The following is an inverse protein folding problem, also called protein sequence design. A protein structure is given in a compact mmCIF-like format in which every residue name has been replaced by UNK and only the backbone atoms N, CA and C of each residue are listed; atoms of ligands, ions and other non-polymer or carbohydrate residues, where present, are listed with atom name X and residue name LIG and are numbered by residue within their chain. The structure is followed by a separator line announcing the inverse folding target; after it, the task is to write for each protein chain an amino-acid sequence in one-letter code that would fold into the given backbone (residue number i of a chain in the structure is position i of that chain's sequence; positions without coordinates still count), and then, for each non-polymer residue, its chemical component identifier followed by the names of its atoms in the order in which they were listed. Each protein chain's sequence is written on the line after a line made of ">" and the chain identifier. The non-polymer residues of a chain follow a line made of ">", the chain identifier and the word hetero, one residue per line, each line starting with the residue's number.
data_IF_128080823963
#
_entry.id   IF_128080823963
#
_cell.length_a   1.000
_cell.length_b   1.000
_cell.length_c   1.000
_cell.angle_alpha   90.00
_cell.angle_beta   90.00
_cell.angle_gamma   90.00
#
_symmetry.space_group_name_H-M   'P 1'
#
loop_
_entity.id
_entity.type
_entity.pdbx_description
1 polymer ?
#
# COMPACT_ATOMS: atom_id res chain seq x y z
N UNK A 1 23.22 14.86 11.04
CA UNK A 1 21.98 13.47 11.40
C UNK A 1 22.76 12.13 12.42
N UNK A 2 24.39 11.65 12.24
CA UNK A 2 24.61 11.11 13.45
C UNK A 2 24.55 11.82 15.16
N UNK A 3 24.59 12.76 14.74
CA UNK A 3 24.63 13.42 16.24
C UNK A 3 23.17 13.28 16.86
N UNK A 4 22.11 13.73 16.42
CA UNK A 4 20.92 13.05 16.26
C UNK A 4 20.52 12.19 17.61
N UNK A 5 20.96 11.10 16.10
CA UNK A 5 20.35 9.93 16.91
C UNK A 5 20.99 9.46 18.21
N UNK A 6 22.69 9.80 18.53
CA UNK A 6 23.17 9.39 19.54
C UNK A 6 22.20 10.02 20.44
N UNK A 7 21.75 11.25 20.34
CA UNK A 7 21.23 11.93 21.62
C UNK A 7 20.21 11.42 21.67
N UNK A 8 19.21 10.56 21.29
CA UNK A 8 17.89 10.50 21.33
C UNK A 8 17.89 8.35 21.69
N UNK A 9 18.85 8.15 21.27
CA UNK A 9 19.46 6.82 21.83
C UNK A 9 19.96 6.99 23.75
N UNK A 10 20.74 7.96 23.37
CA UNK A 10 20.86 8.24 25.61
C UNK A 10 19.60 9.41 25.91
N UNK A 11 18.80 8.87 25.65
CA UNK A 11 17.19 9.99 26.34
C UNK A 11 17.39 10.90 26.54
N UNK A 12 18.61 12.02 25.80
CA UNK A 12 18.77 13.07 25.73
C UNK A 12 17.39 13.83 25.00
N UNK A 13 17.42 13.61 23.86
CA UNK A 13 16.52 14.22 22.77
C UNK A 13 15.11 13.03 22.40
N UNK A 14 13.65 13.87 22.86
CA UNK A 14 13.01 13.17 22.09
C UNK A 14 12.17 13.59 20.71
N UNK A 15 11.98 12.73 19.65
CA UNK A 15 11.56 13.12 18.41
C UNK A 15 10.21 12.34 18.72
N UNK A 16 9.07 13.54 17.91
CA UNK A 16 7.76 13.53 18.04
C UNK A 16 7.12 13.43 16.48
N UNK A 17 6.99 12.46 15.72
CA UNK A 17 6.43 11.54 16.37
C UNK A 17 8.16 10.16 16.48
N UNK A 18 8.16 9.47 16.61
CA UNK A 18 9.31 8.46 17.02
C UNK A 18 9.76 8.34 15.59
N UNK A 19 10.89 8.29 14.95
CA UNK A 19 12.10 7.96 14.14
C UNK A 19 11.29 6.48 13.77
N UNK A 20 10.39 5.68 12.69
CA UNK A 20 9.73 4.81 12.56
C UNK A 20 9.79 4.67 11.34
N UNK A 21 10.60 5.08 10.68
CA UNK A 21 10.41 4.76 8.73
C UNK A 21 10.12 3.11 8.53
N UNK A 22 10.67 2.47 9.35
CA UNK A 22 10.15 0.60 8.78
C UNK A 22 8.23 0.29 8.90
N UNK A 23 7.64 1.47 9.59
CA UNK A 23 6.15 1.49 8.97
C UNK A 23 5.97 2.19 7.88
N UNK A 24 7.10 2.86 6.97
CA UNK A 24 6.57 2.49 5.49
C UNK A 24 6.93 1.46 4.33
N UNK A 25 7.33 0.46 5.07
CA UNK A 25 7.73 -0.71 4.18
C UNK A 25 6.40 -1.43 3.94
N UNK A 26 6.03 -1.58 2.42
CA UNK A 26 5.25 -2.20 1.94
C UNK A 26 4.88 -4.21 2.45
N UNK A 27 6.18 -4.52 2.61
CA UNK A 27 6.33 -6.15 2.66
C UNK A 27 5.56 -6.17 3.74
N UNK A 28 4.91 -5.72 5.42
CA UNK A 28 4.47 -5.88 5.96
C UNK A 28 3.16 -6.00 5.75
N UNK A 29 2.48 -5.69 5.05
CA UNK A 29 1.17 -5.48 4.29
C UNK A 29 0.67 -7.61 3.76
N UNK A 30 2.16 -7.45 2.78
CA UNK A 30 2.01 -8.95 2.32
C UNK A 30 1.97 -9.79 3.60
N UNK A 31 3.00 -9.69 4.14
CA UNK A 31 3.17 -10.82 5.99
C UNK A 31 2.17 -11.06 6.45
N UNK A 32 1.12 -10.07 7.02
CA UNK A 32 -0.21 -9.79 7.26
C UNK A 32 -0.84 -10.80 6.75
N UNK A 33 -0.67 -11.17 5.72
CA UNK A 33 -1.95 -11.96 5.00
C UNK A 33 -0.75 -13.96 4.91
N UNK A 34 0.02 -13.71 4.82
CA UNK A 34 0.79 -15.13 4.83
C UNK A 34 0.30 -16.28 5.69
N UNK A 35 0.09 -17.17 5.31
CA UNK A 35 -0.33 -18.36 5.67
C UNK A 35 0.54 -19.10 6.88
N UNK A 36 1.95 -19.24 6.86
CA UNK A 36 2.39 -18.98 8.27
C UNK A 36 2.48 -18.08 9.13
N UNK A 37 2.11 -16.93 8.93
CA UNK A 37 2.22 -15.94 10.10
C UNK A 37 0.77 -15.54 10.71
N UNK A 38 -0.11 -16.60 10.26
CA UNK A 38 -1.64 -16.62 10.56
C UNK A 38 -1.84 -16.71 12.59
N UNK A 39 -0.70 -18.11 13.23
CA UNK A 39 -0.94 -18.46 14.12
C UNK A 39 -0.36 -16.81 15.22
N UNK A 40 0.98 -16.50 14.44
CA UNK A 40 1.72 -15.37 14.92
C UNK A 40 0.67 -14.18 15.23
N UNK A 41 -0.17 -13.71 14.33
CA UNK A 41 -1.14 -12.96 13.65
C UNK A 41 -2.22 -13.14 15.45
N UNK A 42 -2.94 -14.25 15.35
CA UNK A 42 -3.87 -14.36 16.09
C UNK A 42 -3.98 -14.61 17.45
N UNK A 43 -2.07 -14.59 18.12
CA UNK A 43 -1.72 -14.59 19.18
C UNK A 43 -1.58 -13.50 19.66
N UNK A 44 -1.03 -12.71 18.53
CA UNK A 44 -0.40 -10.73 19.07
C UNK A 44 -1.45 -9.94 18.57
N UNK A 45 -2.36 -10.31 18.15
CA UNK A 45 -3.64 -8.82 18.14
C UNK A 45 -5.04 -9.67 18.43
N UNK A 46 -5.68 -8.72 19.23
CA UNK A 46 -7.08 -8.99 19.45
C UNK A 46 -7.89 -9.38 17.92
N UNK A 47 -9.09 -9.85 18.67
CA UNK A 47 -10.07 -10.46 17.28
C UNK A 47 -10.38 -9.21 16.59
N UNK A 48 -11.31 -8.00 17.56
CA UNK A 48 -11.06 -6.48 16.91
C UNK A 48 -10.22 -6.39 15.79
N UNK A 49 -8.86 -6.38 16.27
CA UNK A 49 -7.96 -5.43 15.77
C UNK A 49 -7.64 -6.40 14.53
N UNK A 50 -7.74 -7.81 14.36
CA UNK A 50 -7.60 -8.72 13.00
C UNK A 50 -8.25 -8.43 12.01
N UNK A 51 -10.26 -8.33 12.56
CA UNK A 51 -11.28 -7.88 12.11
C UNK A 51 -11.02 -6.84 11.05
N UNK A 52 -10.65 -5.63 11.63
CA UNK A 52 -10.86 -4.47 11.41
C UNK A 52 -9.02 -4.30 10.14
N UNK A 53 -8.18 -5.12 10.59
CA UNK A 53 -6.80 -5.10 9.66
C UNK A 53 -7.67 -5.82 8.49
N UNK A 54 -7.97 -7.12 8.21
CA UNK A 54 -7.95 -7.69 7.39
C UNK A 54 -9.36 -7.36 6.53
N UNK A 55 -10.46 -6.53 6.82
CA UNK A 55 -10.93 -5.30 6.11
C UNK A 55 -10.32 -4.29 5.60
N UNK A 56 -9.09 -3.72 5.87
CA UNK A 56 -8.82 -2.81 5.91
C UNK A 56 -7.35 -2.79 4.77
N UNK A 57 -6.45 -3.65 4.86
CA UNK A 57 -5.94 -4.05 3.85
C UNK A 57 -6.32 -5.09 3.24
N UNK A 58 -5.80 -4.54 1.83
CA UNK A 58 -6.02 -5.78 0.60
C UNK A 58 -5.39 -6.86 0.21
N UNK A 59 -5.84 -7.85 0.14
CA UNK A 59 -5.06 -9.15 -0.03
C UNK A 59 -3.42 -8.74 -0.62
N UNK A 60 -2.52 -9.43 -0.21
CA UNK A 60 -1.01 -9.25 -0.62
C UNK A 60 -0.25 -10.03 -0.46
N UNK A 61 0.68 -10.12 -1.38
CA UNK A 61 1.37 -11.52 -1.89
C UNK A 61 3.06 -10.74 -2.49
N UNK A 62 3.74 -11.65 -1.86
CA UNK A 62 5.05 -11.78 -2.05
C UNK A 62 5.26 -12.06 -3.23
N UNK A 63 6.54 -11.86 -4.44
CA UNK A 63 7.00 -11.75 -5.10
C UNK A 63 7.90 -12.48 -4.97
N UNK A 64 7.89 -13.86 -4.35
CA UNK A 64 9.08 -14.70 -4.54
C UNK A 64 9.56 -15.41 -5.65
N UNK A 65 10.59 -15.78 -6.35
CA UNK A 65 10.58 -16.38 -7.57
C UNK A 65 11.42 -17.83 -7.05
N UNK A 66 11.18 -18.30 -6.26
CA UNK A 66 11.31 -19.77 -5.66
C UNK A 66 10.27 -20.89 -6.58
N UNK A 67 10.94 -21.80 -6.86
CA UNK A 67 10.49 -22.92 -7.60
C UNK A 67 8.98 -23.29 -6.96
N UNK A 68 8.20 -23.24 -7.61
CA UNK A 68 6.80 -24.57 -6.75
C UNK A 68 6.87 -25.84 -7.34
N UNK A 69 6.70 -26.51 -6.15
CA UNK A 69 6.60 -28.17 -7.00
C UNK A 69 5.80 -28.30 -7.70
N UNK A 70 5.48 -29.49 -8.45
CA UNK A 70 4.74 -29.99 -9.31
C UNK A 70 3.21 -30.27 -8.49
N UNK A 71 3.36 -30.54 -7.62
CA UNK A 71 1.88 -31.00 -6.27
C UNK A 71 1.66 -29.62 -5.81
N UNK A 72 2.25 -28.57 -5.41
CA UNK A 72 2.04 -27.79 -4.87
C UNK A 72 1.41 -26.52 -5.59
N UNK A 73 0.84 -25.58 -5.60
CA UNK A 73 0.60 -24.10 -5.84
C UNK A 73 0.76 -22.90 -4.93
N UNK A 74 1.20 -21.25 -5.69
CA UNK A 74 1.30 -20.15 -5.00
C UNK A 74 -0.06 -20.01 -4.37
N UNK A 75 0.16 -19.18 -2.98
CA UNK A 75 -1.27 -18.70 -2.37
C UNK A 75 -0.74 -17.19 -2.97
N UNK A 76 -1.78 -16.96 -4.09
CA UNK A 76 -1.90 -16.00 -4.93
C UNK A 76 -3.26 -15.95 -5.39
N UNK A 77 -3.44 -14.70 -6.45
CA UNK A 77 -3.99 -14.42 -7.49
C UNK A 77 -4.63 -15.45 -8.28
N UNK A 78 -5.77 -16.08 -8.94
CA UNK A 78 -5.88 -16.89 -9.59
C UNK A 78 -5.59 -16.10 -11.52
N UNK A 79 -5.46 -17.02 -12.40
CA UNK A 79 -5.28 -16.79 -13.77
C UNK A 79 -6.20 -17.57 -14.30
N UNK A 80 -7.46 -17.34 -14.86
CA UNK A 80 -8.16 -17.90 -16.37
C UNK A 80 -8.94 -18.76 -14.78
N UNK A 81 -9.30 -18.56 -14.09
CA UNK A 81 -9.75 -19.62 -12.73
C UNK A 81 -8.93 -20.42 -12.27
N UNK A 82 -7.32 -20.63 -13.10
CA UNK A 82 -6.62 -21.59 -11.87
C UNK A 82 -5.46 -21.05 -10.94
N UNK A 83 -4.95 -21.96 -10.41
CA UNK A 83 -3.64 -21.44 -8.98
C UNK A 83 -2.82 -21.34 -9.93
N UNK A 84 -1.92 -20.27 -9.43
CA UNK A 84 -0.64 -20.28 -10.08
C UNK A 84 0.59 -21.22 -9.64
N UNK A 85 1.04 -21.61 -10.84
CA UNK A 85 2.77 -22.60 -10.60
C UNK A 85 3.52 -21.82 -10.36
N UNK A 86 3.58 -20.43 -11.40
CA UNK A 86 4.41 -19.54 -11.29
C UNK A 86 4.38 -18.38 -11.18
N UNK A 87 4.76 -17.26 -10.47
CA UNK A 87 4.04 -15.75 -10.53
C UNK A 87 4.53 -15.47 -11.95
N UNK A 88 5.43 -15.57 -13.14
CA UNK A 88 5.44 -15.26 -14.48
C UNK A 88 4.10 -15.66 -15.40
N UNK A 89 3.13 -16.91 -14.60
CA UNK A 89 1.63 -16.71 -15.49
C UNK A 89 0.76 -15.64 -14.93
N UNK A 90 1.14 -14.46 -14.00
CA UNK A 90 0.51 -13.42 -13.80
C UNK A 90 0.82 -12.71 -15.53
N UNK A 91 1.43 -12.72 -16.23
CA UNK A 91 1.36 -12.22 -17.64
C UNK A 91 0.12 -12.52 -18.66
N UNK A 92 -0.62 -13.74 -18.20
CA UNK A 92 -2.03 -14.09 -18.96
C UNK A 92 -2.87 -13.48 -18.68
N UNK A 93 -2.57 -13.31 -17.38
CA UNK A 93 -3.86 -12.32 -16.55
C UNK A 93 -4.98 -11.14 -17.56
N UNK A 94 -5.95 -11.66 -17.63
CA UNK A 94 -6.93 -10.87 -18.55
C UNK A 94 -6.87 -9.51 -17.92
N UNK A 95 -7.12 -8.18 -18.49
CA UNK A 95 -7.52 -7.09 -18.19
C UNK A 95 -7.94 -6.59 -16.53
N UNK A 96 -9.13 -8.03 -16.80
CA UNK A 96 -10.02 -7.74 -15.38
C UNK A 96 -9.46 -8.95 -13.78
N UNK A 97 -8.13 -9.43 -14.29
CA UNK A 97 -7.54 -10.39 -13.45
C UNK A 97 -7.18 -9.82 -13.04
N UNK A 98 -6.19 -8.57 -13.41
CA UNK A 98 -5.12 -7.73 -13.53
C UNK A 98 -5.56 -6.50 -12.41
N UNK A 99 -6.54 -6.63 -11.61
CA UNK A 99 -7.12 -5.40 -10.85
C UNK A 99 -6.60 -5.62 -9.37
N UNK A 100 -4.95 -5.64 -9.96
CA UNK A 100 -3.42 -5.58 -8.81
C UNK A 100 -2.76 -4.70 -9.03
N UNK A 101 -1.99 -4.34 -7.83
CA UNK A 101 -0.99 -3.28 -7.80
C UNK A 101 0.54 -4.17 -7.33
N UNK A 102 1.10 -3.91 -7.81
CA UNK A 102 2.96 -4.11 -8.10
C UNK A 102 3.67 -3.09 -7.54
N UNK A 103 4.28 -3.35 -6.13
CA UNK A 103 5.10 -2.57 -5.41
C UNK A 103 6.49 -2.95 -4.58
N UNK A 104 7.24 -2.27 -5.23
CA UNK A 104 9.07 -2.34 -4.61
C UNK A 104 8.20 -2.52 -2.34
N UNK A 105 8.77 -2.99 -2.03
CA UNK A 105 8.85 -2.53 -0.86
C UNK A 105 10.21 -2.21 -0.62
N UNK A 106 10.70 -1.28 0.77
CA UNK A 106 11.76 -0.77 1.63
C UNK A 106 11.60 0.27 0.74
N UNK A 107 12.80 1.32 1.41
CA UNK A 107 13.79 2.58 0.94
C UNK A 107 14.81 2.51 -0.42
N UNK A 108 13.91 1.65 -1.56
CA UNK A 108 14.62 1.84 -2.55
C UNK A 108 14.62 3.33 -3.30
N UNK A 109 15.53 3.11 -4.05
CA UNK A 109 15.52 4.74 -4.48
C UNK A 109 14.87 5.16 -5.43
N UNK A 110 14.22 3.76 -6.16
CA UNK A 110 12.94 4.27 -7.25
C UNK A 110 11.51 4.07 -6.38
N UNK A 111 11.54 3.85 -5.15
CA UNK A 111 10.24 3.56 -3.88
C UNK A 111 9.41 4.95 -3.83
N UNK A 112 10.79 6.05 -4.41
CA UNK A 112 9.80 7.34 -3.62
C UNK A 112 8.93 7.90 -5.30
N UNK A 113 7.91 7.90 -4.97
CA UNK A 113 6.54 8.57 -5.59
C UNK A 113 6.14 7.61 -6.45
N UNK A 114 5.18 8.07 -7.51
CA UNK A 114 4.17 7.40 -8.25
C UNK A 114 4.77 6.35 -9.03
N UNK A 115 6.23 6.21 -9.41
CA UNK A 115 6.92 5.39 -9.81
C UNK A 115 7.46 4.05 -9.64
N UNK A 116 7.21 3.92 -8.81
CA UNK A 116 7.53 2.57 -8.45
C UNK A 116 5.64 1.60 -8.26
N UNK A 117 4.73 2.15 -8.31
CA UNK A 117 3.39 1.40 -8.49
C UNK A 117 3.11 1.31 -9.77
N UNK A 118 3.36 -0.37 -10.37
CA UNK A 118 2.33 -0.35 -11.40
C UNK A 118 0.98 -1.19 -11.24
N UNK A 119 -0.13 -0.46 -11.72
CA UNK A 119 -1.50 -0.74 -11.64
C UNK A 119 -1.30 -1.26 -12.99
N UNK A 120 -1.99 -2.83 -12.73
CA UNK A 120 -2.12 -3.54 -13.69
C UNK A 120 -3.05 -3.50 -14.72
N UNK A 121 -4.51 -3.21 -14.62
CA UNK A 121 -5.19 -2.53 -15.39
C UNK A 121 -5.26 -1.32 -15.84
N UNK A 122 -4.15 -0.55 -15.60
CA UNK A 122 -3.83 0.81 -16.37
C UNK A 122 -2.82 0.47 -17.72
N UNK A 123 -2.18 -0.88 -17.76
CA UNK A 123 -0.94 -0.44 -18.41
C UNK A 123 -1.11 -1.93 -19.40
N UNK A 124 -0.29 -1.96 -20.60
CA UNK A 124 -0.58 -2.88 -21.85
C UNK A 124 -0.21 -4.42 -21.08
N UNK A 125 -0.25 -5.73 -21.87
CA UNK A 125 -0.24 -6.66 -21.23
C UNK A 125 0.62 -7.24 -21.40
N UNK A 126 1.45 -6.45 -22.28
CA UNK A 126 3.42 -6.82 -22.43
C UNK A 126 3.97 -5.80 -20.96
N UNK A 127 3.26 -4.26 -21.43
CA UNK A 127 4.54 -3.85 -19.86
C UNK A 127 3.95 -4.59 -18.57
N UNK A 128 2.49 -5.30 -18.22
CA UNK A 128 2.01 -5.53 -17.07
C UNK A 128 3.59 -7.01 -16.92
N UNK A 129 3.29 -7.81 -18.00
CA UNK A 129 4.14 -8.86 -18.40
C UNK A 129 5.87 -8.65 -17.91
N UNK A 130 6.21 -7.80 -18.49
CA UNK A 130 7.89 -6.92 -18.35
C UNK A 130 7.98 -6.93 -16.59
N UNK A 131 6.92 -5.96 -15.93
CA UNK A 131 6.85 -5.04 -15.15
C UNK A 131 6.88 -6.52 -13.67
N UNK A 132 5.98 -7.67 -14.18
CA UNK A 132 6.45 -8.73 -13.41
C UNK A 132 7.44 -10.03 -13.22
N UNK A 133 8.46 -9.86 -14.73
CA UNK A 133 9.56 -10.49 -14.76
C UNK A 133 10.85 -9.11 -14.35
N UNK A 134 10.74 -8.19 -14.26
CA UNK A 134 11.54 -7.37 -13.99
C UNK A 134 11.78 -7.49 -12.29
N UNK A 135 10.45 -7.55 -11.91
CA UNK A 135 10.16 -8.18 -10.32
C UNK A 135 10.78 -8.88 -9.77
N UNK A 136 10.41 -10.33 -10.12
CA UNK A 136 10.69 -11.27 -10.28
C UNK A 136 12.55 -11.50 -10.59
N UNK A 137 13.32 -10.62 -11.14
CA UNK A 137 14.41 -10.73 -11.70
C UNK A 137 15.52 -10.03 -10.38
N UNK A 138 14.49 -8.60 -9.73
CA UNK A 138 15.20 -8.12 -9.13
C UNK A 138 15.33 -8.70 -7.46
N UNK A 139 14.25 -9.40 -6.98
CA UNK A 139 14.56 -10.49 -5.79
C UNK A 139 15.66 -10.94 -5.34
N UNK A 140 15.80 -10.55 -3.63
CA UNK A 140 14.79 -9.64 -2.75
C UNK A 140 15.33 -8.09 -3.14
N UNK A 141 15.80 -7.82 -3.81
CA UNK A 141 16.42 -5.99 -3.83
C UNK A 141 16.13 -5.36 -5.02
N UNK A 142 14.80 -5.06 -5.01
CA UNK A 142 13.70 -5.34 -3.55
C UNK A 142 13.00 -6.43 -3.50
N UNK A 143 12.89 -6.52 -2.33
CA UNK A 143 11.60 -7.11 -2.22
C UNK A 143 10.41 -6.47 -2.97
N UNK A 144 9.66 -6.99 -3.87
CA UNK A 144 8.35 -6.50 -4.59
C UNK A 144 6.86 -7.54 -4.20
N UNK A 145 6.21 -6.91 -3.82
CA UNK A 145 4.48 -7.34 -3.36
C UNK A 145 3.58 -6.76 -4.51
N UNK A 146 2.80 -7.65 -4.16
CA UNK A 146 1.65 -7.58 -5.46
C UNK A 146 0.29 -7.57 -4.01
N UNK A 147 -0.50 -6.39 -4.70
CA UNK A 147 -1.85 -6.40 -3.78
C UNK A 147 -3.10 -6.22 -4.64
N UNK A 148 -4.00 -6.67 -4.19
CA UNK A 148 -5.31 -6.48 -4.54
C UNK A 148 -6.11 -4.53 -4.90
N UNK A 149 -6.03 -4.30 -6.08
CA UNK A 149 -5.96 -2.99 -6.51
C UNK A 149 -7.84 -2.63 -6.19
N UNK A 150 -7.85 -2.37 -4.72
CA UNK A 150 -9.41 -1.88 -4.19
C UNK A 150 -9.85 -0.81 -5.10
N UNK A 151 -10.59 -0.52 -5.87
CA UNK A 151 -11.21 0.77 -6.40
C UNK A 151 -11.64 1.60 -5.58
N UNK A 152 -11.11 2.70 -5.53
CA UNK A 152 -11.87 3.91 -5.23
C UNK A 152 -12.90 4.24 -5.06
N UNK A 153 -14.01 4.88 -3.94
CA UNK A 153 -15.35 5.55 -4.04
C UNK A 153 -14.68 6.71 -5.06
N UNK A 154 -15.93 6.80 -5.70
CA UNK A 154 -16.13 8.67 -6.37
C UNK A 154 -17.31 9.01 -5.62
N UNK A 155 -17.09 10.02 -5.08
CA UNK A 155 -17.98 11.08 -4.77
C UNK A 155 -18.62 12.83 -5.24
N UNK A 156 -18.91 13.02 -4.96
CA UNK A 156 -18.73 14.88 -5.28
C UNK A 156 -18.99 15.62 -3.96
N UNK A 157 -17.91 16.52 -3.77
CA UNK A 157 -17.07 17.35 -2.99
C UNK A 157 -16.93 18.83 -3.30
N UNK A 158 -17.87 19.62 -2.54
CA UNK A 158 -17.10 21.06 -3.24
C UNK A 158 -15.76 21.30 -2.35
N UNK A 159 -15.32 22.19 -3.24
CA UNK A 159 -14.04 22.17 -3.56
C UNK A 159 -13.22 23.94 -4.08
N UNK A 160 -12.56 24.71 -3.32
CA UNK A 160 -12.24 26.17 -3.93
C UNK A 160 -11.03 25.59 -5.29
N UNK A 161 -11.56 26.50 -6.25
CA UNK A 161 -11.45 26.67 -7.41
C UNK A 161 -10.19 27.50 -7.60
N UNK A 162 -9.06 27.36 -8.13
CA UNK A 162 -7.86 28.67 -8.42
C UNK A 162 -8.38 29.99 -8.20
N UNK A 163 -9.94 30.58 -8.64
CA UNK A 163 -9.79 32.27 -8.51
C UNK A 163 -10.96 31.86 -6.81
N UNK A 164 -10.59 30.62 -6.43
CA UNK A 164 -11.32 30.82 -4.78
C UNK A 164 -12.42 31.20 -4.68
N UNK A 165 -13.57 30.48 -5.32
CA UNK A 165 -14.99 30.32 -5.78
C UNK A 165 -14.98 28.89 -5.12
N UNK A 166 -16.17 28.31 -4.66
CA UNK A 166 -16.34 26.98 -3.90
C UNK A 166 -17.11 26.23 -5.83
N UNK A 167 -16.92 25.22 -5.93
CA UNK A 167 -17.06 24.40 -6.94
C UNK A 167 -17.64 23.40 -6.64
N UNK A 168 -18.16 22.42 -7.36
CA UNK A 168 -18.63 21.23 -7.08
C UNK A 168 -17.61 19.88 -7.80
N UNK A 169 -16.38 19.31 -7.27
CA UNK A 169 -15.55 18.29 -7.93
C UNK A 169 -16.41 16.73 -7.28
N UNK A 170 -16.27 16.35 -8.80
CA UNK A 170 -16.18 14.81 -8.54
C UNK A 170 -14.92 14.40 -8.46
N UNK A 171 -14.58 13.57 -7.14
CA UNK A 171 -13.15 13.20 -6.91
C UNK A 171 -13.55 11.95 -6.41
N UNK A 172 -12.31 11.70 -5.39
CA UNK A 172 -12.07 10.16 -4.80
C UNK A 172 -11.20 11.21 -3.63
N UNK A 173 -11.93 10.38 -2.22
CA UNK A 173 -11.31 10.71 -0.98
C UNK A 173 -10.11 9.61 -0.76
N UNK A 174 -9.12 10.44 -0.17
CA UNK A 174 -8.10 9.71 0.83
C UNK A 174 -7.75 9.99 2.28
N UNK A 175 -8.25 9.55 3.03
CA UNK A 175 -7.81 9.66 4.66
C UNK A 175 -6.92 9.29 4.97
N UNK A 176 -5.97 10.45 5.52
CA UNK A 176 -4.49 9.86 6.45
C UNK A 176 -4.42 10.56 7.85
N UNK A 177 -5.07 9.40 8.35
CA UNK A 177 -4.99 9.30 10.03
C UNK A 177 -4.48 9.57 10.99
N UNK A 178 -3.64 10.15 11.66
CA UNK A 178 -1.92 10.19 12.27
C UNK A 178 -2.80 10.50 14.35
N UNK A 179 -2.04 9.29 14.46
CA UNK A 179 -2.01 8.39 15.70
C UNK A 179 -0.48 9.31 16.34
N UNK A 180 -0.52 9.22 17.53
CA UNK A 180 0.58 9.90 19.00
C UNK A 180 0.70 8.83 19.49
N UNK A 181 2.08 8.44 19.95
CA UNK A 181 1.38 7.52 21.07
C UNK A 181 1.99 7.82 22.24
N UNK A 182 1.31 7.50 22.87
CA UNK A 182 0.85 8.29 24.48
C UNK A 182 0.94 7.19 25.41
N UNK A 183 2.05 7.09 26.57
CA UNK A 183 2.11 6.20 27.48
C UNK A 183 1.92 4.58 26.85
N UNK A 184 2.51 4.51 25.65
CA UNK A 184 2.48 2.89 24.87
C UNK A 184 0.83 2.67 24.31
N UNK A 185 -0.08 3.44 24.52
CA UNK A 185 -1.31 3.93 23.57
C UNK A 185 -1.04 4.85 22.47
N UNK A 186 -1.63 3.74 20.85
CA UNK A 186 -1.95 4.81 20.10
C UNK A 186 -3.07 5.66 20.20
N UNK A 187 -3.11 7.34 20.11
CA UNK A 187 -4.31 7.93 20.46
C UNK A 187 -4.26 8.47 19.02
N UNK A 188 -5.83 8.74 18.20
CA UNK A 188 -5.73 9.39 17.25
C UNK A 188 -6.05 11.05 17.44
N UNK A 189 -4.99 11.81 16.79
CA UNK A 189 -4.94 12.92 17.15
C UNK A 189 -5.20 14.25 16.04
N UNK A 190 -5.56 13.56 14.65
CA UNK A 190 -5.37 14.38 13.46
C UNK A 190 -5.88 13.00 12.32
N UNK A 191 -6.84 13.70 11.27
CA UNK A 191 -6.85 13.09 10.40
C UNK A 191 -6.87 14.28 9.13
N UNK A 192 -6.43 13.88 7.83
CA UNK A 192 -5.76 14.86 6.94
C UNK A 192 -6.81 14.44 5.79
N UNK A 193 -8.05 14.58 4.99
CA UNK A 193 -8.92 14.29 3.66
C UNK A 193 -7.53 15.07 3.14
N UNK A 194 -7.74 14.15 1.65
CA UNK A 194 -7.15 14.30 0.08
C UNK A 194 -8.09 14.14 -0.52
N UNK A 195 -8.41 15.21 -1.81
CA UNK A 195 -9.40 14.87 -1.87
C UNK A 195 -9.03 15.31 -3.70
N UNK A 196 -9.64 13.96 -4.64
CA UNK A 196 -8.86 14.28 -5.96
C UNK A 196 -9.62 14.28 -6.82
N UNK A 197 -9.40 14.84 -8.17
CA UNK A 197 -10.20 14.61 -9.03
C UNK A 197 -10.00 12.92 -9.57
N UNK A 198 -11.37 12.81 -10.26
CA UNK A 198 -11.98 11.08 -11.04
C UNK A 198 -11.12 10.86 -11.78
N UNK A 199 -10.83 11.16 -12.28
CA UNK A 199 -9.83 10.59 -13.53
C UNK A 199 -8.14 10.53 -12.88
N UNK A 200 -7.73 10.54 -11.45
CA UNK A 200 -6.76 10.34 -10.65
C UNK A 200 -6.90 8.67 -10.28
N UNK A 201 -6.58 8.15 -10.46
CA UNK A 201 -6.50 6.68 -9.77
C UNK A 201 -5.59 6.30 -8.87
N UNK A 202 -3.90 6.60 -9.07
CA UNK A 202 -3.25 6.81 -7.71
C UNK A 202 -3.00 8.25 -7.11
N UNK A 203 -3.43 8.19 -5.99
CA UNK A 203 -3.83 9.46 -4.99
C UNK A 203 -2.22 9.88 -4.51
N UNK A 204 -1.13 10.52 -5.33
CA UNK A 204 -0.60 10.45 -4.52
C UNK A 204 0.34 11.66 -5.56
N UNK A 205 0.68 12.93 -4.22
CA UNK A 205 1.92 14.41 -4.43
C UNK A 205 0.76 15.44 -5.72
N UNK A 206 -0.57 15.14 -5.97
CA UNK A 206 -0.94 15.83 -6.70
C UNK A 206 -1.21 17.33 -6.78
N UNK A 207 -1.17 18.23 -7.81
CA UNK A 207 -1.60 19.60 -7.86
C UNK A 207 -2.46 19.88 -7.63
N UNK A 208 -3.71 18.97 -8.18
CA UNK A 208 -4.87 19.29 -8.61
C UNK A 208 -5.44 18.69 -7.33
N UNK A 209 -4.70 18.24 -5.91
CA UNK A 209 -5.66 17.62 -4.72
C UNK A 209 -5.99 18.74 -3.72
N UNK A 210 -7.31 18.73 -3.75
CA UNK A 210 -7.58 19.42 -2.37
C UNK A 210 -7.44 18.63 -1.24
N UNK A 211 -6.49 19.60 -0.51
CA UNK A 211 -6.06 19.62 1.21
C UNK A 211 -7.73 19.46 1.96
N UNK A 212 -8.31 19.12 2.66
CA UNK A 212 -9.76 18.69 3.36
C UNK A 212 -8.78 18.65 5.05
N UNK A 213 -9.41 19.65 5.96
CA UNK A 213 -9.34 19.27 7.18
C UNK A 213 -10.68 18.74 7.64
N UNK A 214 -10.08 17.44 8.73
CA UNK A 214 -11.00 16.93 9.37
C UNK A 214 -11.09 17.01 10.59
N UNK A 215 -12.62 16.87 10.93
CA UNK A 215 -12.72 16.75 12.59
C UNK A 215 -12.75 15.09 12.94
N UNK A 216 -12.16 15.03 14.16
CA UNK A 216 -12.47 13.67 14.92
C UNK A 216 -13.57 14.05 16.21
N UNK A 217 -14.58 12.87 15.48
CA UNK A 217 -15.86 13.25 16.67
C UNK A 217 -15.89 12.27 17.16
#
# INVERSE_FOLDING_TARGET
>A
MPKFAKCVEAGNLVVTPGMRPFLEEKLALALFHHPRLQGYWQESLSREDSELLLKTIPSSWILDPAPVPPGASIDGPLVSGDRLQNWKELGKASKKERSLILKASGFHETAWGARSVVVGEDVSSDDWTHSIEHALANFPNPVSILQEFKKPVTMSHPVYNEDGMIVPMKGRLRISPYYFLNAGKANLTGALATFCPADKKIIHGMKDGALLPCTIT
#
